data_IF_104448228009
#
_entry.id   IF_104448228009
#
_cell.length_a   1.000
_cell.length_b   1.000
_cell.length_c   1.000
_cell.angle_alpha   90.00
_cell.angle_beta   90.00
_cell.angle_gamma   90.00
#
_symmetry.space_group_name_H-M   'P 1'
#
loop_
_entity.id
_entity.type
_entity.pdbx_description
1 polymer ?
#
# COMPACT_ATOMS: atom_id res chain seq x y z
N UNK A 1 -6.39 21.37 -11.67
CA UNK A 1 -5.05 20.63 -12.12
C UNK A 1 -5.19 19.74 -11.12
N UNK A 2 -5.13 18.22 -12.06
CA UNK A 2 -6.04 17.02 -10.94
C UNK A 2 -4.46 16.53 -10.64
N UNK A 3 -4.69 15.94 -9.05
CA UNK A 3 -3.76 15.44 -8.45
C UNK A 3 -4.15 13.74 -8.78
N UNK A 4 -3.42 13.00 -9.26
CA UNK A 4 -3.50 11.89 -9.18
C UNK A 4 -2.73 10.63 -8.24
N UNK A 5 -3.90 10.64 -7.89
CA UNK A 5 -3.39 9.63 -6.44
C UNK A 5 -2.79 8.32 -6.47
N UNK A 6 -1.94 7.59 -5.94
CA UNK A 6 -1.41 6.64 -6.34
C UNK A 6 -2.61 5.15 -6.09
N UNK A 7 -2.30 4.14 -6.52
CA UNK A 7 -3.16 3.35 -6.44
C UNK A 7 -2.65 2.61 -4.85
N UNK A 8 -4.13 1.97 -4.16
CA UNK A 8 -3.78 1.79 -3.02
C UNK A 8 -3.11 0.48 -2.72
N UNK A 9 -3.17 -0.17 -3.75
CA UNK A 9 -2.76 -1.76 -3.86
C UNK A 9 -0.98 -1.20 -4.04
N UNK A 10 -0.40 -0.27 -4.69
CA UNK A 10 1.08 0.17 -5.23
C UNK A 10 1.13 0.49 -3.60
N UNK A 11 0.78 1.18 -2.60
CA UNK A 11 1.58 1.56 -1.34
C UNK A 11 1.44 0.06 -0.75
N UNK A 12 0.39 -0.85 -0.82
CA UNK A 12 0.75 -2.11 -0.15
C UNK A 12 1.64 -2.97 -0.47
N UNK A 13 2.26 -2.91 -1.89
CA UNK A 13 3.65 -3.71 -2.26
C UNK A 13 4.64 -2.98 -1.87
N UNK A 14 4.64 -2.11 -1.77
CA UNK A 14 5.83 -1.02 -1.59
C UNK A 14 5.95 -1.50 -0.12
N UNK A 15 5.11 -1.22 0.42
CA UNK A 15 4.94 -2.06 2.20
C UNK A 15 5.34 -3.48 2.31
N UNK A 16 5.13 -3.84 1.25
CA UNK A 16 5.07 -5.82 1.16
C UNK A 16 6.76 -5.83 0.86
N UNK A 17 7.16 -5.06 0.12
CA UNK A 17 8.74 -5.75 0.00
C UNK A 17 9.76 -5.11 0.97
N UNK A 18 8.96 -4.00 1.50
CA UNK A 18 10.01 -3.65 2.88
C UNK A 18 9.60 -4.92 3.73
N UNK A 19 8.73 -5.47 4.17
CA UNK A 19 7.90 -6.45 5.00
C UNK A 19 8.58 -7.75 4.84
N UNK A 20 8.33 -8.40 3.54
CA UNK A 20 8.80 -9.72 3.08
C UNK A 20 9.83 -9.96 2.31
N UNK A 21 10.80 -8.97 2.31
CA UNK A 21 12.23 -8.67 1.59
C UNK A 21 12.16 -8.89 -0.19
N UNK A 22 10.42 -9.19 -0.47
CA UNK A 22 10.92 -9.66 -2.33
C UNK A 22 9.57 -9.06 -2.70
N UNK A 23 9.64 -8.58 -3.60
CA UNK A 23 8.51 -8.51 -4.48
C UNK A 23 7.49 -9.62 -4.89
N UNK A 24 8.01 -10.50 -4.78
CA UNK A 24 7.38 -11.58 -4.97
C UNK A 24 6.48 -11.57 -3.58
N UNK A 25 6.72 -11.92 -2.86
CA UNK A 25 6.42 -12.43 -1.54
C UNK A 25 5.36 -11.39 -1.12
N UNK A 26 5.79 -9.89 -1.41
CA UNK A 26 5.00 -9.03 -1.40
C UNK A 26 3.30 -9.28 -2.01
N UNK A 27 3.94 -9.03 -3.46
CA UNK A 27 2.53 -9.79 -4.21
C UNK A 27 1.62 -11.04 -3.61
N UNK A 28 2.09 -12.16 -3.25
CA UNK A 28 1.31 -13.40 -2.48
C UNK A 28 0.33 -12.65 -1.17
N UNK A 29 1.29 -11.66 -0.27
CA UNK A 29 0.49 -11.39 0.80
C UNK A 29 -1.04 -10.73 0.08
N UNK A 30 -0.94 -10.29 -0.93
CA UNK A 30 -2.04 -8.85 -1.34
C UNK A 30 -2.62 -9.39 -2.34
N UNK A 31 -2.73 -10.93 -2.75
CA UNK A 31 -3.43 -12.10 -3.79
C UNK A 31 -3.32 -11.32 -5.09
N UNK A 32 -1.75 -10.41 -5.69
CA UNK A 32 -1.76 -10.32 -6.77
C UNK A 32 -0.81 -10.77 -7.86
N UNK A 33 -0.92 -11.13 -8.65
CA UNK A 33 -0.03 -11.68 -9.88
C UNK A 33 1.12 -11.37 -9.60
N UNK A 34 2.25 -11.38 -10.00
CA UNK A 34 3.75 -11.27 -9.95
C UNK A 34 3.81 -9.88 -10.83
N UNK A 35 3.35 -10.14 -12.26
CA UNK A 35 3.04 -8.85 -13.23
C UNK A 35 2.28 -8.07 -13.20
N UNK A 36 1.41 -8.05 -12.34
CA UNK A 36 0.49 -7.19 -11.87
C UNK A 36 1.03 -6.38 -10.76
N UNK A 37 1.62 -6.89 -9.87
CA UNK A 37 2.42 -6.35 -8.79
C UNK A 37 3.34 -5.18 -9.35
N UNK A 38 4.56 -5.84 -10.32
CA UNK A 38 5.45 -5.35 -11.17
C UNK A 38 4.92 -4.21 -11.62
N UNK A 39 3.91 -3.84 -12.37
CA UNK A 39 3.51 -2.75 -13.19
C UNK A 39 2.89 -1.63 -12.04
N UNK A 40 2.09 -2.37 -10.98
CA UNK A 40 1.80 -1.42 -10.09
C UNK A 40 3.29 -0.19 -9.47
N UNK A 41 3.98 -1.10 -9.31
CA UNK A 41 5.05 -0.60 -8.72
C UNK A 41 5.78 0.33 -9.89
N UNK A 42 6.36 -0.18 -10.65
CA UNK A 42 6.44 0.89 -12.24
C UNK A 42 5.60 2.38 -12.45
N UNK A 43 4.23 2.03 -11.96
CA UNK A 43 3.28 2.61 -11.84
C UNK A 43 3.75 4.48 -11.17
N UNK A 44 3.92 3.48 -9.76
CA UNK A 44 4.08 4.60 -8.65
C UNK A 44 5.82 5.10 -9.00
N UNK A 45 6.75 4.42 -9.39
CA UNK A 45 8.14 4.61 -9.86
C UNK A 45 7.98 6.09 -10.71
N UNK A 46 7.46 5.85 -11.74
CA UNK A 46 6.78 6.93 -12.64
C UNK A 46 6.29 7.88 -12.32
N UNK A 47 5.42 7.96 -11.48
CA UNK A 47 4.15 8.87 -10.70
C UNK A 47 5.64 10.02 -9.59
N UNK A 48 6.38 9.10 -8.93
CA UNK A 48 7.37 9.77 -8.44
C UNK A 48 8.43 10.48 -8.84
N UNK A 49 8.54 9.71 -10.02
CA UNK A 49 10.00 10.06 -10.77
C UNK A 49 11.11 9.67 -9.83
N UNK A 50 11.16 8.24 -9.26
CA UNK A 50 12.21 7.60 -8.47
C UNK A 50 11.94 6.05 -8.35
N UNK A 51 13.62 6.04 -8.86
CA UNK A 51 13.43 4.09 -8.42
C UNK A 51 13.05 3.67 -6.91
N UNK A 52 12.19 3.04 -6.87
CA UNK A 52 11.84 2.62 -5.12
C UNK A 52 11.97 0.93 -5.16
N UNK A 53 12.98 0.36 -6.28
CA UNK A 53 12.76 -1.48 -6.18
C UNK A 53 13.42 -1.57 -7.01
N UNK A 54 14.70 -2.24 -6.77
CA UNK A 54 15.69 -2.50 -7.52
C UNK A 54 15.86 -4.11 -7.64
N UNK A 55 16.68 -4.77 -8.68
CA UNK A 55 16.36 -6.00 -8.97
C UNK A 55 17.67 -6.79 -8.20
N UNK A 56 17.86 -7.84 -7.81
CA UNK A 56 19.22 -8.39 -7.85
C UNK A 56 18.88 -9.60 -7.78
N UNK A 57 20.21 -10.69 -7.98
CA UNK A 57 19.98 -12.12 -8.01
C UNK A 57 19.47 -13.02 -6.98
N UNK A 58 18.87 -12.01 -5.61
CA UNK A 58 18.26 -12.80 -4.33
C UNK A 58 16.79 -12.31 -4.44
N UNK A 59 16.38 -11.24 -5.20
CA UNK A 59 14.83 -10.47 -5.78
C UNK A 59 14.81 -9.41 -5.95
N UNK A 60 13.53 -8.64 -5.45
CA UNK A 60 13.62 -7.31 -5.55
C UNK A 60 13.66 -6.52 -3.97
N UNK A 61 14.09 -5.78 -4.05
CA UNK A 61 14.49 -5.04 -2.54
C UNK A 61 14.11 -3.59 -2.81
N UNK A 62 13.79 -2.89 -1.57
CA UNK A 62 13.45 -1.56 -1.74
C UNK A 62 15.48 -0.47 -2.23
N UNK A 63 15.06 0.22 -2.97
CA UNK A 63 16.11 1.49 -2.92
C UNK A 63 15.93 1.98 -1.49
N UNK A 64 17.43 2.91 -1.42
CA UNK A 64 16.78 3.74 -0.46
C UNK A 64 15.59 4.94 -0.79
N UNK A 65 15.53 5.08 -1.71
CA UNK A 65 13.69 6.31 -1.55
C UNK A 65 13.00 5.31 -1.68
N UNK A 66 12.50 4.32 -2.22
CA UNK A 66 11.54 2.84 -1.99
C UNK A 66 11.57 2.91 -0.29
N UNK A 67 12.68 3.08 1.01
CA UNK A 67 12.56 2.47 1.71
C UNK A 67 11.95 3.55 2.72
N UNK A 68 12.32 4.80 2.14
CA UNK A 68 12.10 6.36 2.83
C UNK A 68 10.19 6.36 2.24
N UNK A 69 9.70 5.85 1.24
CA UNK A 69 8.39 6.20 1.10
C UNK A 69 7.55 5.17 1.40
N UNK A 70 7.87 4.02 1.68
CA UNK A 70 7.76 2.96 2.66
C UNK A 70 7.45 3.00 3.71
N UNK A 71 7.86 3.75 4.21
CA UNK A 71 7.89 4.33 6.08
C UNK A 71 6.50 5.28 5.80
N UNK A 72 6.09 5.79 4.83
CA UNK A 72 5.00 7.23 4.94
C UNK A 72 4.40 6.42 4.15
N UNK A 73 4.11 5.21 3.45
CA UNK A 73 3.05 4.72 3.04
C UNK A 73 2.26 3.96 3.81
N UNK A 74 2.88 3.45 4.69
CA UNK A 74 3.09 2.47 6.16
C UNK A 74 2.18 3.54 7.12
N UNK A 75 2.47 4.49 7.36
CA UNK A 75 1.64 5.21 8.01
C UNK A 75 0.02 5.38 7.57
N UNK A 76 0.12 5.79 6.06
CA UNK A 76 -1.01 6.01 5.29
C UNK A 76 -2.36 4.73 5.77
N UNK A 77 -1.16 3.62 5.17
CA UNK A 77 -2.33 2.36 5.16
C UNK A 77 -2.73 2.01 6.85
N UNK A 78 -1.81 2.66 8.08
CA UNK A 78 -2.24 1.98 9.26
C UNK A 78 -3.59 3.51 9.44
N UNK A 79 -3.12 4.76 9.13
CA UNK A 79 -4.24 5.46 9.21
C UNK A 79 -5.93 4.69 8.36
N UNK A 80 -5.76 4.24 7.25
CA UNK A 80 -6.80 3.70 6.79
C UNK A 80 -7.26 2.87 7.39
N UNK A 81 -6.68 1.82 8.41
CA UNK A 81 -7.06 0.70 9.19
C UNK A 81 -8.07 1.46 9.58
N UNK A 82 -7.28 2.57 11.04
CA UNK A 82 -8.14 3.45 11.51
C UNK A 82 -9.47 3.81 11.07
N UNK A 83 -9.66 4.46 10.03
CA UNK A 83 -10.17 4.85 9.44
C UNK A 83 -12.06 4.03 9.66
N UNK A 84 -11.38 2.72 8.75
CA UNK A 84 -12.46 2.05 9.30
C UNK A 84 -13.15 1.17 10.03
N UNK A 85 -11.93 1.10 11.24
CA UNK A 85 -12.45 0.82 12.31
C UNK A 85 -13.23 1.98 13.30
N UNK A 86 -13.13 3.02 12.72
CA UNK A 86 -13.97 4.14 13.03
C UNK A 86 -15.30 3.76 12.79
N UNK A 87 -15.26 3.75 11.13
CA UNK A 87 -16.56 3.60 10.59
C UNK A 87 -17.48 2.10 11.00
N UNK A 88 -16.38 0.98 11.39
CA UNK A 88 -17.48 0.26 11.86
C UNK A 88 -18.09 0.65 13.34
N UNK A 89 -17.52 0.67 14.22
CA UNK A 89 -17.71 1.21 15.45
C UNK A 89 -19.54 2.19 15.44
N UNK A 90 -18.77 3.52 14.53
CA UNK A 90 -20.34 4.40 14.24
C UNK A 90 -21.06 3.55 13.68
N UNK A 91 -21.11 2.61 12.70
CA UNK A 91 -22.49 1.75 11.83
C UNK A 91 -22.78 1.20 13.01
N UNK A 92 -22.00 0.57 14.24
CA UNK A 92 -22.76 -0.54 15.13
C UNK A 92 -23.40 0.53 16.19
N UNK A 93 -22.88 1.35 16.49
CA UNK A 93 -24.03 2.43 17.41
C UNK A 93 -25.51 2.80 16.50
N UNK A 94 -24.95 3.20 15.25
CA UNK A 94 -26.60 3.47 14.43
C UNK A 94 -27.49 2.16 14.41
N UNK A 95 -26.84 1.27 14.63
CA UNK A 95 -27.91 0.29 14.67
C UNK A 95 -28.69 -0.03 16.06
N UNK A 96 -27.48 0.26 17.33
CA UNK A 96 -28.09 0.22 18.55
C UNK A 96 -28.93 1.46 18.56
N UNK A 97 -28.91 2.77 18.42
CA UNK A 97 -29.54 3.34 18.29
C UNK A 97 -30.49 3.51 17.34
N UNK A 98 -31.89 3.21 17.35
CA UNK A 98 -32.99 2.79 16.33
C UNK A 98 -33.03 3.99 16.05
N UNK A 99 -32.98 4.94 16.97
CA UNK A 99 -34.06 6.33 16.83
C UNK A 99 -33.28 7.41 16.17
N UNK A 100 -32.20 6.55 15.95
CA UNK A 100 -31.03 7.22 14.91
C UNK A 100 -31.13 8.39 14.93
N UNK A 101 -31.97 8.31 15.65
CA UNK A 101 -31.65 9.68 15.94
C UNK A 101 -30.63 10.52 15.47
#
# INVERSE_FOLDING_TARGET
MSVRLPAFEALQLLVGVDDHGSLSAAARSVQMSQPNASRAIKGLERRFALPLVERSPNGSTLTAQGTVLAHWARQILVDIDKLLSVAEGLRARRIQSPCGG
#
